data_IF_513930574376
#
_entry.id   IF_513930574376
#
_cell.length_a   1.000
_cell.length_b   1.000
_cell.length_c   1.000
_cell.angle_alpha   90.00
_cell.angle_beta   90.00
_cell.angle_gamma   90.00
#
_symmetry.space_group_name_H-M   'P 1'
#
loop_
_entity.id
_entity.type
_entity.pdbx_description
1 polymer ?
#
# COMPACT_ATOMS: atom_id res chain seq x y z
N UNK A 1 -2.48 -13.53 4.15
CA UNK A 1 -1.61 -14.57 2.43
C UNK A 1 -1.13 -13.70 1.53
N UNK A 2 0.26 -14.21 1.43
CA UNK A 2 0.70 -13.09 0.03
C UNK A 2 0.05 -13.96 -0.92
N UNK A 3 -0.33 -12.60 -2.12
CA UNK A 3 -0.67 -12.86 -3.40
C UNK A 3 -0.55 -11.61 -3.97
N UNK A 4 0.25 -11.62 -5.51
CA UNK A 4 0.29 -10.85 -6.26
C UNK A 4 0.03 -11.34 -7.78
N UNK A 5 -1.03 -9.99 -8.54
CA UNK A 5 -0.57 -9.88 -9.80
C UNK A 5 -0.42 -9.18 -10.83
N UNK A 6 0.41 -9.56 -12.11
CA UNK A 6 0.45 -8.58 -13.19
C UNK A 6 -0.30 -8.70 -13.93
N UNK A 7 -1.42 -7.42 -14.34
CA UNK A 7 -2.19 -7.26 -15.03
C UNK A 7 -1.73 -6.93 -16.23
N UNK A 8 -1.77 -7.76 -17.66
CA UNK A 8 -1.62 -7.22 -19.03
C UNK A 8 -2.66 -7.26 -20.27
N UNK A 9 -2.52 -6.09 -20.66
CA UNK A 9 -3.54 -5.49 -22.11
C UNK A 9 -3.44 -7.06 -22.53
N UNK A 10 -4.37 -7.14 -23.55
CA UNK A 10 -4.71 -8.58 -24.41
C UNK A 10 -3.41 -8.09 -25.23
N UNK A 11 -2.81 -7.01 -26.33
CA UNK A 11 -1.87 -6.73 -27.15
C UNK A 11 -0.83 -7.76 -26.36
N UNK A 12 -0.51 -7.65 -25.07
CA UNK A 12 0.73 -7.89 -24.48
C UNK A 12 0.75 -9.82 -24.12
N UNK A 13 -0.59 -10.24 -24.03
CA UNK A 13 -1.35 -11.92 -24.11
C UNK A 13 -0.84 -12.53 -25.05
N UNK A 14 -1.50 -11.53 -25.69
CA UNK A 14 -1.50 -12.65 -27.83
C UNK A 14 0.01 -12.43 -28.36
N UNK A 15 0.63 -11.77 -27.72
CA UNK A 15 2.20 -11.60 -28.09
C UNK A 15 2.59 -13.43 -27.73
N UNK A 16 2.64 -13.72 -26.99
CA UNK A 16 2.56 -15.38 -25.85
C UNK A 16 1.70 -16.15 -26.08
N UNK A 17 0.69 -15.89 -26.85
CA UNK A 17 -0.45 -16.61 -26.76
C UNK A 17 -0.60 -17.59 -28.40
N UNK A 18 0.54 -19.07 -28.42
CA UNK A 18 0.73 -19.69 -29.76
C UNK A 18 1.12 -21.14 -29.23
N UNK A 19 0.95 -22.10 -30.52
CA UNK A 19 1.28 -22.99 -30.43
C UNK A 19 2.98 -23.38 -30.80
N UNK A 20 3.60 -22.00 -31.48
CA UNK A 20 5.11 -21.95 -30.88
C UNK A 20 5.59 -21.80 -29.74
N UNK A 21 5.84 -22.65 -29.14
CA UNK A 21 6.91 -23.11 -27.88
C UNK A 21 7.66 -22.04 -27.88
N UNK A 22 8.39 -21.55 -28.40
CA UNK A 22 9.48 -20.08 -28.63
C UNK A 22 9.12 -18.86 -28.00
N UNK A 23 7.26 -18.57 -28.23
CA UNK A 23 6.87 -18.11 -27.73
C UNK A 23 6.08 -17.87 -26.75
N UNK A 24 6.45 -18.91 -25.66
CA UNK A 24 5.67 -18.72 -24.35
C UNK A 24 6.70 -17.76 -23.54
N UNK A 25 5.61 -17.55 -22.35
CA UNK A 25 6.30 -16.45 -21.30
C UNK A 25 6.63 -17.59 -20.70
N UNK A 26 8.64 -17.95 -20.44
CA UNK A 26 9.05 -18.83 -19.46
C UNK A 26 9.19 -18.27 -18.16
N UNK A 27 7.87 -18.09 -17.28
CA UNK A 27 7.72 -17.33 -16.00
C UNK A 27 6.92 -18.51 -15.58
N UNK A 28 7.49 -18.85 -14.30
CA UNK A 28 6.62 -18.98 -13.14
C UNK A 28 7.31 -19.35 -11.38
N UNK A 29 6.79 -19.56 -10.20
CA UNK A 29 6.85 -20.09 -9.13
C UNK A 29 6.25 -21.44 -8.72
N UNK A 30 6.86 -21.75 -7.79
CA UNK A 30 5.94 -23.29 -7.36
C UNK A 30 4.43 -22.88 -6.45
N UNK A 31 4.53 -21.43 -6.52
CA UNK A 31 2.98 -21.16 -5.64
C UNK A 31 2.63 -19.96 -6.54
N UNK A 32 2.71 -19.91 -7.88
CA UNK A 32 2.10 -19.37 -8.80
C UNK A 32 0.42 -19.87 -8.90
N UNK A 33 -0.55 -18.91 -8.32
CA UNK A 33 -1.89 -19.17 -8.50
C UNK A 33 -2.29 -20.35 -7.25
N UNK A 34 -1.81 -20.01 -5.95
CA UNK A 34 -2.00 -20.72 -4.83
C UNK A 34 -3.23 -20.52 -4.48
N UNK A 35 -3.95 -21.85 -4.65
CA UNK A 35 -5.79 -21.87 -4.24
C UNK A 35 -6.19 -21.13 -3.28
N UNK A 36 -5.16 -22.10 -1.95
CA UNK A 36 -5.66 -20.55 -0.86
C UNK A 36 -5.53 -18.99 -0.71
N UNK A 37 -4.71 -19.06 -1.37
CA UNK A 37 -4.04 -17.71 -1.34
C UNK A 37 -5.54 -16.92 -2.66
N UNK A 38 -5.98 -17.52 -4.07
CA UNK A 38 -6.65 -17.05 -4.84
C UNK A 38 -8.09 -16.95 -4.02
N UNK A 39 -8.42 -18.08 -2.89
CA UNK A 39 -9.67 -17.85 -2.41
C UNK A 39 -10.04 -16.62 -0.98
N UNK A 40 -9.03 -16.49 -0.38
CA UNK A 40 -8.79 -14.86 0.57
C UNK A 40 -8.88 -13.78 -0.36
N UNK A 41 -7.91 -13.59 -1.73
CA UNK A 41 -8.44 -12.40 -2.69
C UNK A 41 -9.87 -12.21 -3.36
N UNK A 42 -10.45 -13.33 -3.52
CA UNK A 42 -11.74 -13.28 -4.00
C UNK A 42 -13.10 -13.15 -2.83
N UNK A 43 -12.86 -13.36 -2.10
CA UNK A 43 -13.32 -13.27 -0.39
C UNK A 43 -13.61 -11.37 -0.43
N UNK A 44 -11.82 -10.73 -0.60
CA UNK A 44 -11.96 -9.88 -0.42
C UNK A 44 -12.36 -8.88 -1.40
N UNK A 45 -12.50 -9.31 -2.76
CA UNK A 45 -13.16 -8.62 -3.98
C UNK A 45 -14.57 -8.66 -3.62
N UNK A 46 -15.46 -9.72 -2.93
CA UNK A 46 -16.35 -9.46 -2.84
C UNK A 46 -16.82 -8.89 -1.82
N UNK A 47 -16.39 -8.22 -1.08
CA UNK A 47 -16.25 -7.28 0.14
C UNK A 47 -16.10 -5.73 -0.62
N UNK A 48 -14.81 -5.54 -1.68
CA UNK A 48 -15.04 -4.53 -2.15
C UNK A 48 -16.34 -4.14 -2.98
N UNK A 49 -17.18 -5.31 -3.85
CA UNK A 49 -18.21 -5.13 -4.83
C UNK A 49 -19.65 -4.88 -3.85
N UNK A 50 -19.62 -5.64 -2.37
CA UNK A 50 -20.80 -5.75 -2.08
C UNK A 50 -21.23 -4.52 -0.60
N UNK A 51 -20.00 -4.39 0.01
CA UNK A 51 -19.51 -3.21 0.75
C UNK A 51 -19.33 -2.07 0.24
N UNK A 52 -19.68 -0.83 0.99
CA UNK A 52 -19.14 0.64 1.18
C UNK A 52 -18.09 0.96 0.69
N UNK A 53 -17.22 0.03 0.46
CA UNK A 53 -16.00 0.08 0.99
C UNK A 53 -15.11 1.53 0.02
N UNK A 54 -15.63 2.14 -1.35
CA UNK A 54 -14.79 3.31 -1.65
C UNK A 54 -15.56 4.90 -0.95
N UNK A 55 -17.15 4.29 -0.50
CA UNK A 55 -17.38 5.63 0.05
C UNK A 55 -16.53 5.58 1.83
N UNK A 56 -16.16 4.42 2.60
CA UNK A 56 -15.25 4.28 3.63
C UNK A 56 -13.87 5.00 3.27
N UNK A 57 -13.40 4.74 2.00
CA UNK A 57 -11.70 5.23 1.57
C UNK A 57 -12.28 6.61 1.78
N UNK A 58 -12.98 7.38 0.76
CA UNK A 58 -13.46 8.39 0.41
C UNK A 58 -13.07 9.37 1.95
N UNK A 59 -14.17 8.77 2.44
CA UNK A 59 -14.74 9.46 3.92
C UNK A 59 -12.79 9.61 4.82
N UNK A 60 -12.65 8.21 5.15
CA UNK A 60 -11.34 8.16 5.73
C UNK A 60 -10.15 9.14 4.77
N UNK A 61 -9.93 9.36 3.49
CA UNK A 61 -8.93 10.00 3.05
C UNK A 61 -9.48 11.10 3.24
N UNK A 62 -10.20 12.10 3.37
CA UNK A 62 -11.20 13.62 3.66
C UNK A 62 -10.72 14.04 4.98
N UNK A 63 -10.87 13.21 5.89
CA UNK A 63 -10.38 13.02 7.62
C UNK A 63 -8.99 12.93 7.83
N UNK A 64 -8.00 12.09 6.85
CA UNK A 64 -6.74 12.41 6.80
C UNK A 64 -6.44 13.84 6.26
N UNK A 65 -6.66 14.09 5.61
CA UNK A 65 -6.50 15.23 4.74
C UNK A 65 -6.65 16.26 5.61
N UNK A 66 -7.88 16.39 6.38
CA UNK A 66 -8.39 17.83 7.44
C UNK A 66 -7.28 17.60 8.39
N UNK A 67 -7.16 16.42 8.82
CA UNK A 67 -6.21 15.84 10.02
C UNK A 67 -5.04 16.64 9.79
N UNK A 68 -4.45 16.42 8.76
CA UNK A 68 -3.51 16.84 8.50
C UNK A 68 -2.65 18.48 8.46
N UNK A 69 -3.75 19.26 7.94
CA UNK A 69 -4.19 20.83 8.11
C UNK A 69 -3.27 21.43 9.01
N UNK A 70 -3.40 20.58 10.24
CA UNK A 70 -3.03 21.01 11.77
C UNK A 70 -1.21 20.88 11.89
N UNK A 71 -0.32 20.51 11.01
CA UNK A 71 0.83 20.46 10.82
C UNK A 71 1.46 21.35 10.19
N UNK A 72 0.24 22.03 8.73
CA UNK A 72 1.16 23.29 8.14
C UNK A 72 2.11 24.22 8.62
N UNK A 73 1.54 24.60 9.40
CA UNK A 73 2.64 25.58 10.31
C UNK A 73 3.96 25.05 11.50
N UNK A 74 3.26 23.74 11.63
CA UNK A 74 4.44 23.40 12.67
C UNK A 74 6.01 23.19 12.47
N UNK A 75 6.57 23.97 13.28
CA UNK A 75 8.04 24.07 13.05
C UNK A 75 8.88 22.73 13.08
N UNK A 76 8.23 21.78 13.44
CA UNK A 76 8.81 20.27 13.97
C UNK A 76 8.87 19.45 12.23
N UNK A 77 7.61 19.24 11.22
CA UNK A 77 7.36 19.40 10.18
C UNK A 77 7.44 19.65 9.09
N UNK A 78 7.58 18.57 8.15
CA UNK A 78 7.67 19.35 6.88
C UNK A 78 7.09 18.47 5.77
N UNK A 79 6.84 18.88 4.34
CA UNK A 79 5.85 17.80 3.59
C UNK A 79 5.10 16.94 3.73
N UNK A 80 4.44 17.39 4.32
CA UNK A 80 2.62 17.11 5.08
C UNK A 80 1.43 16.69 3.68
N UNK A 81 1.54 15.24 3.47
CA UNK A 81 1.21 14.94 2.17
C UNK A 81 0.03 13.44 2.43
N UNK A 82 -0.80 13.14 1.12
CA UNK A 82 -2.03 12.69 1.38
C UNK A 82 -2.02 11.86 -0.43
N UNK A 83 -2.24 10.74 -0.44
CA UNK A 83 -2.73 10.27 -1.12
C UNK A 83 -3.51 8.55 -0.71
N UNK A 84 -4.89 9.02 -1.29
CA UNK A 84 -6.00 8.12 -0.51
C UNK A 84 -5.72 7.89 0.97
N UNK A 85 -6.17 6.88 1.74
CA UNK A 85 -5.60 6.76 2.88
C UNK A 85 -4.01 6.63 3.28
N UNK A 86 -3.41 6.74 2.54
CA UNK A 86 -1.86 7.01 2.99
C UNK A 86 -1.50 8.51 3.43
N UNK A 87 -1.29 8.83 4.77
CA UNK A 87 -0.79 9.84 4.80
C UNK A 87 0.58 9.93 5.67
N UNK A 88 1.25 10.98 5.11
CA UNK A 88 2.87 10.95 5.48
C UNK A 88 3.14 12.03 5.87
N UNK A 89 3.89 12.72 6.87
CA UNK A 89 4.70 13.80 7.25
C UNK A 89 6.26 13.49 7.60
N UNK A 90 7.07 14.56 6.58
CA UNK A 90 8.56 14.91 7.07
C UNK A 90 9.19 15.22 8.81
N UNK A 91 9.40 14.43 9.13
CA UNK A 91 10.03 15.05 10.84
C UNK A 91 11.45 16.00 10.28
N UNK A 92 11.69 17.26 10.64
CA UNK A 92 13.09 17.80 10.83
C UNK A 92 13.66 17.65 11.48
N UNK A 93 14.62 16.31 11.57
CA UNK A 93 15.62 16.39 12.45
C UNK A 93 17.20 16.30 12.14
N UNK A 94 17.73 16.51 13.22
CA UNK A 94 19.07 16.91 12.79
C UNK A 94 20.08 15.42 11.80
N UNK A 95 19.71 14.49 11.78
CA UNK A 95 20.16 13.39 11.27
C UNK A 95 18.77 13.12 9.90
N UNK A 96 18.76 12.75 8.84
CA UNK A 96 17.97 11.99 7.74
C UNK A 96 18.91 10.89 7.59
N UNK A 97 17.51 9.95 6.81
CA UNK A 97 17.66 8.93 6.07
C UNK A 97 17.09 7.57 6.96
N UNK A 98 17.34 6.59 6.68
CA UNK A 98 16.94 4.79 6.91
C UNK A 98 17.32 4.77 8.10
N UNK A 99 18.24 5.38 8.55
CA UNK A 99 19.24 4.75 9.71
C UNK A 99 19.60 6.15 10.99
N UNK A 100 18.57 6.81 10.36
CA UNK A 100 18.04 7.68 11.59
C UNK A 100 17.05 7.55 12.67
N UNK A 101 18.05 7.50 14.60
CA UNK A 101 17.84 6.70 15.47
C UNK A 101 16.46 7.60 16.15
N UNK A 102 15.71 8.43 15.27
CA UNK A 102 14.58 9.26 15.87
C UNK A 102 13.40 7.80 15.28
N UNK A 103 13.63 7.26 14.23
CA UNK A 103 12.24 6.37 13.98
C UNK A 103 12.14 5.34 14.84
N UNK A 104 13.00 4.34 15.24
CA UNK A 104 12.96 3.46 16.34
C UNK A 104 12.13 4.16 17.23
N UNK A 105 12.69 5.57 17.92
CA UNK A 105 12.22 6.16 19.32
C UNK A 105 10.23 6.37 18.84
N UNK A 106 10.08 7.28 17.85
CA UNK A 106 8.83 7.22 17.39
C UNK A 106 8.25 6.06 17.73
N UNK A 107 8.79 5.14 17.09
CA UNK A 107 7.40 3.35 16.59
C UNK A 107 7.43 3.47 18.06
N UNK A 108 8.54 3.50 18.88
CA UNK A 108 8.19 2.80 20.42
C UNK A 108 7.34 3.91 21.21
N UNK A 109 7.69 5.26 20.99
CA UNK A 109 6.47 5.78 21.46
C UNK A 109 5.35 6.23 20.94
N UNK A 110 4.68 5.65 20.05
CA UNK A 110 3.38 5.50 19.69
C UNK A 110 3.10 4.17 20.45
N UNK A 111 3.60 3.23 20.06
CA UNK A 111 3.41 1.62 20.26
C UNK A 111 3.21 2.03 21.21
N UNK A 112 3.57 2.65 23.07
CA UNK A 112 2.83 2.80 24.35
C UNK A 112 1.51 3.33 23.98
N UNK A 113 1.14 3.88 23.31
CA UNK A 113 0.14 4.85 23.30
C UNK A 113 -0.94 3.69 22.52
N UNK A 114 -0.84 2.73 21.73
CA UNK A 114 -1.59 1.81 21.15
C UNK A 114 -1.75 2.56 19.84
N UNK A 115 -0.90 3.27 18.95
CA UNK A 115 -1.06 3.18 17.68
C UNK A 115 0.55 2.80 17.23
N UNK A 116 0.13 2.09 16.15
CA UNK A 116 1.26 1.84 15.43
C UNK A 116 1.63 2.53 13.94
N UNK A 117 2.58 2.92 13.97
CA UNK A 117 3.18 3.77 13.20
C UNK A 117 3.87 2.92 12.40
N UNK A 118 4.50 3.58 10.86
CA UNK A 118 5.77 3.51 10.02
C UNK A 118 6.72 4.82 10.20
N UNK A 119 7.08 5.25 11.10
CA UNK A 119 8.42 6.19 10.80
C UNK A 119 9.48 5.86 9.80
#
# INVERSE_FOLDING_TARGET
>A
IPLAATLATDAIFQAHYSEDRKKTFFHSSSYTANPIACAAALANVEIWRDEPVAERVAALSAMQAAGLRRFRDNPFFTDSRTTGTIAALDLRAGSAGYLAEIGPKLRAFFLERGLLVRP
#
